data_IF_152015471236
#
_entry.id   IF_152015471236
#
_cell.length_a   1.000
_cell.length_b   1.000
_cell.length_c   1.000
_cell.angle_alpha   90.00
_cell.angle_beta   90.00
_cell.angle_gamma   90.00
#
_symmetry.space_group_name_H-M   'P 1'
#
loop_
_entity.id
_entity.type
_entity.pdbx_description
1 polymer ?
#
# COMPACT_ATOMS: atom_id res chain seq x y z
N UNK A 1 8.83 1.97 -13.32
CA UNK A 1 7.68 3.19 -13.33
C UNK A 1 7.51 4.22 -11.59
N UNK A 2 7.28 3.28 -10.85
CA UNK A 2 6.74 3.80 -9.58
C UNK A 2 8.16 4.43 -8.75
N UNK A 3 9.44 4.29 -8.93
CA UNK A 3 10.68 4.41 -8.20
C UNK A 3 11.23 5.46 -9.24
N UNK A 4 10.97 6.19 -10.50
CA UNK A 4 11.45 6.69 -11.47
C UNK A 4 10.15 8.00 -11.27
N UNK A 5 9.24 7.80 -11.02
CA UNK A 5 8.70 8.88 -10.47
C UNK A 5 8.85 9.56 -9.25
N UNK A 6 9.27 8.64 -8.20
CA UNK A 6 9.85 8.99 -6.78
C UNK A 6 11.38 10.36 -7.33
N UNK A 7 11.90 9.40 -7.71
CA UNK A 7 13.21 9.99 -8.50
C UNK A 7 12.83 11.10 -9.07
N UNK A 8 12.38 10.88 -10.37
CA UNK A 8 11.62 12.83 -10.93
C UNK A 8 11.35 14.03 -9.46
N UNK A 9 10.04 13.29 -8.39
CA UNK A 9 9.82 14.42 -7.71
C UNK A 9 11.23 14.90 -6.50
N UNK A 10 12.00 13.75 -6.48
CA UNK A 10 13.25 14.02 -5.75
C UNK A 10 14.15 15.12 -6.71
N UNK A 11 14.24 15.25 -8.02
CA UNK A 11 15.31 16.17 -8.69
C UNK A 11 14.05 17.44 -9.00
N UNK A 12 12.66 17.22 -8.78
CA UNK A 12 11.43 18.48 -8.94
C UNK A 12 12.42 19.06 -7.81
N UNK A 13 12.51 18.76 -6.07
CA UNK A 13 12.60 19.60 -5.30
C UNK A 13 13.80 19.69 -5.10
N UNK A 14 14.52 19.78 -5.70
CA UNK A 14 16.22 20.94 -5.92
C UNK A 14 15.93 21.75 -7.08
N UNK A 15 14.37 22.18 -7.71
CA UNK A 15 14.30 23.33 -9.15
C UNK A 15 13.20 23.91 -8.54
N UNK A 16 12.53 23.12 -7.46
CA UNK A 16 11.09 24.38 -6.79
C UNK A 16 11.12 25.60 -6.60
N UNK A 17 12.48 26.22 -6.37
CA UNK A 17 12.51 27.51 -5.44
C UNK A 17 11.87 27.94 -4.81
N UNK A 18 11.02 27.02 -4.28
CA UNK A 18 10.07 27.12 -2.98
C UNK A 18 10.53 26.28 -2.03
N UNK A 19 10.63 27.30 -0.55
CA UNK A 19 10.68 26.41 1.44
C UNK A 19 12.29 26.54 1.34
N UNK A 20 12.65 26.85 1.99
CA UNK A 20 14.26 27.02 2.88
C UNK A 20 15.22 26.08 2.64
N UNK A 21 16.30 25.90 2.98
CA UNK A 21 17.02 24.70 2.49
C UNK A 21 16.68 23.87 3.68
N UNK A 22 16.55 23.99 5.02
CA UNK A 22 16.06 22.94 5.58
C UNK A 22 14.42 21.88 5.54
N UNK A 23 13.15 23.03 4.89
CA UNK A 23 12.16 22.46 4.47
C UNK A 23 12.70 21.21 3.22
N UNK A 24 13.78 22.01 2.36
CA UNK A 24 14.15 21.20 1.41
C UNK A 24 14.79 19.68 1.54
N UNK A 25 15.66 19.91 2.75
CA UNK A 25 16.19 18.64 3.17
C UNK A 25 15.31 17.69 3.91
N UNK A 26 14.98 18.30 4.41
CA UNK A 26 13.79 17.53 5.37
C UNK A 26 12.53 16.54 4.18
N UNK A 27 12.13 17.02 3.29
CA UNK A 27 11.33 16.77 1.96
C UNK A 27 11.47 15.16 1.51
N UNK A 28 12.98 15.91 0.96
CA UNK A 28 13.80 14.91 0.64
C UNK A 28 13.88 14.00 0.79
N UNK A 29 14.70 13.83 2.42
CA UNK A 29 14.45 12.64 3.27
C UNK A 29 13.50 12.16 3.30
N UNK A 30 12.15 12.22 3.97
CA UNK A 30 10.99 12.33 3.72
C UNK A 30 10.73 11.28 2.00
N UNK A 31 10.70 11.55 1.34
CA UNK A 31 10.52 11.26 0.14
C UNK A 31 11.57 9.62 -0.34
N UNK A 32 13.01 10.07 0.01
CA UNK A 32 13.89 8.98 0.04
C UNK A 32 13.76 7.68 1.00
N UNK A 33 13.22 8.06 2.22
CA UNK A 33 12.36 7.09 3.21
C UNK A 33 11.23 6.12 2.72
N UNK A 34 10.62 6.66 1.76
CA UNK A 34 9.19 6.41 1.07
C UNK A 34 9.80 4.82 0.76
N UNK A 35 8.65 3.92 1.26
CA UNK A 35 8.59 2.54 0.86
C UNK A 35 7.48 2.30 -0.02
N UNK A 36 7.83 1.28 -1.19
CA UNK A 36 6.85 1.12 -2.35
C UNK A 36 6.69 -0.36 -2.31
N UNK A 37 5.74 -0.62 -1.77
CA UNK A 37 4.94 -2.02 -1.74
C UNK A 37 3.73 -2.64 -3.31
N UNK A 38 4.02 -3.66 -3.60
CA UNK A 38 3.66 -3.84 -4.91
C UNK A 38 2.76 -5.34 -4.59
N UNK A 39 1.72 -5.58 -5.65
CA UNK A 39 1.13 -6.74 -5.38
C UNK A 39 0.01 -6.86 -4.63
N UNK A 40 1.10 -8.01 -3.36
CA UNK A 40 0.50 -8.24 -2.04
C UNK A 40 1.06 -8.17 -0.68
N UNK A 41 0.45 -7.88 0.58
CA UNK A 41 1.54 -8.31 1.25
C UNK A 41 2.45 -9.28 1.45
N UNK A 42 3.73 -9.59 1.79
CA UNK A 42 4.39 -10.07 1.98
C UNK A 42 4.07 -11.47 3.01
N UNK A 43 3.16 -11.15 3.69
CA UNK A 43 3.41 -12.06 5.10
C UNK A 43 1.29 -12.59 4.71
N UNK A 44 1.78 -13.92 4.92
CA UNK A 44 0.15 -14.13 5.10
C UNK A 44 -0.34 -14.67 6.58
N UNK A 45 -1.58 -14.28 6.16
CA UNK A 45 -2.67 -14.29 7.65
C UNK A 45 -2.80 -15.67 7.89
N UNK A 46 -2.91 -15.97 8.93
CA UNK A 46 -3.38 -17.46 9.43
C UNK A 46 -4.80 -17.35 9.50
N UNK A 47 -5.41 -17.56 8.71
CA UNK A 47 -7.11 -17.76 8.90
C UNK A 47 -7.05 -18.83 9.15
N UNK A 48 -7.06 -19.55 10.32
CA UNK A 48 -7.39 -21.00 10.63
C UNK A 48 -7.82 -20.00 11.72
N UNK A 49 -9.59 -20.83 11.56
CA UNK A 49 -10.55 -20.47 12.18
C UNK A 49 -11.38 -21.70 12.76
N UNK A 50 -12.43 -21.20 13.20
CA UNK A 50 -13.66 -22.18 14.10
C UNK A 50 -14.69 -22.83 12.64
N UNK A 51 -14.31 -24.20 12.40
CA UNK A 51 -15.48 -24.22 11.20
C UNK A 51 -16.33 -23.42 10.84
N UNK A 52 -16.81 -22.79 9.72
CA UNK A 52 -17.66 -22.41 9.21
C UNK A 52 -18.81 -23.30 8.14
N UNK A 53 -19.93 -22.70 8.15
CA UNK A 53 -20.81 -23.32 7.31
C UNK A 53 -22.17 -23.07 6.99
N UNK A 54 -23.05 -24.06 6.16
CA UNK A 54 -24.17 -22.89 5.50
C UNK A 54 -25.28 -22.40 7.00
N UNK A 55 -25.55 -23.77 7.55
CA UNK A 55 -26.10 -23.50 8.51
C UNK A 55 -26.46 -22.38 9.80
N UNK A 56 -25.67 -20.95 9.91
CA UNK A 56 -26.04 -20.30 10.69
C UNK A 56 -24.61 -18.69 10.17
N UNK A 57 -25.10 -18.20 9.42
CA UNK A 57 -24.72 -16.70 8.96
C UNK A 57 -24.22 -15.78 10.01
N UNK A 58 -25.50 -15.82 11.22
CA UNK A 58 -24.89 -14.87 12.14
C UNK A 58 -23.56 -15.54 13.10
N UNK A 59 -24.00 -16.98 12.94
CA UNK A 59 -22.49 -17.57 13.61
C UNK A 59 -21.34 -17.69 12.68
N UNK A 60 -20.95 -17.79 12.08
CA UNK A 60 -19.91 -17.24 11.24
C UNK A 60 -19.54 -15.83 11.20
N UNK A 61 -20.44 -15.25 11.31
CA UNK A 61 -20.22 -13.62 11.60
C UNK A 61 -19.30 -13.14 13.11
N UNK A 62 -19.62 -13.56 13.90
CA UNK A 62 -19.33 -14.04 15.18
C UNK A 62 -18.14 -14.99 15.17
N UNK A 63 -18.05 -15.65 14.21
CA UNK A 63 -16.42 -16.69 14.46
C UNK A 63 -15.36 -15.81 13.97
N UNK A 64 -15.70 -14.95 12.64
CA UNK A 64 -15.19 -13.75 11.85
C UNK A 64 -14.29 -12.40 13.02
N UNK A 65 -15.24 -11.97 13.30
CA UNK A 65 -15.38 -10.95 14.51
C UNK A 65 -14.37 -11.29 15.45
N UNK A 66 -14.58 -12.79 15.97
CA UNK A 66 -13.94 -12.44 16.99
C UNK A 66 -12.26 -13.62 16.86
N UNK A 67 -12.03 -13.44 15.59
CA UNK A 67 -10.96 -14.48 15.09
C UNK A 67 -9.95 -12.60 14.80
N UNK A 68 -10.85 -11.21 13.93
CA UNK A 68 -10.27 -10.71 13.73
C UNK A 68 -9.79 -9.88 14.87
N UNK A 69 -10.53 -10.03 16.09
CA UNK A 69 -10.67 -9.57 17.50
C UNK A 69 -9.07 -9.36 17.92
N UNK A 70 -9.05 -10.60 18.05
CA UNK A 70 -7.83 -12.04 18.70
C UNK A 70 -6.75 -11.45 17.64
N UNK A 71 -7.04 -11.33 16.64
CA UNK A 71 -5.74 -10.75 15.86
C UNK A 71 -4.99 -9.32 15.59
N UNK A 72 -6.00 -8.64 16.16
CA UNK A 72 -5.77 -7.12 16.45
C UNK A 72 -4.53 -6.91 17.80
N UNK A 73 -5.70 -7.84 18.91
CA UNK A 73 -4.94 -8.04 20.20
C UNK A 73 -3.90 -8.69 20.33
N UNK A 74 -3.57 -9.82 19.81
CA UNK A 74 -1.96 -10.05 19.06
C UNK A 74 -0.97 -9.27 18.41
N UNK A 75 -0.99 -7.81 17.81
CA UNK A 75 0.12 -6.86 17.71
C UNK A 75 -0.05 -5.84 18.41
N UNK A 76 -0.70 -5.29 19.81
CA UNK A 76 -0.63 -4.58 20.56
C UNK A 76 0.91 -5.36 21.44
N UNK A 77 1.86 -4.07 21.13
CA UNK A 77 3.05 -4.56 22.19
C UNK A 77 4.49 -5.28 21.24
N UNK A 78 4.02 -5.75 19.87
CA UNK A 78 4.59 -6.48 19.35
C UNK A 78 5.49 -5.98 18.48
N UNK A 79 5.42 -4.71 18.54
CA UNK A 79 6.29 -3.12 17.15
C UNK A 79 6.41 -3.86 15.79
N UNK A 80 5.18 -4.51 15.61
CA UNK A 80 5.09 -5.14 14.43
C UNK A 80 3.83 -4.39 13.47
N UNK A 81 3.51 -3.43 13.78
CA UNK A 81 2.13 -2.45 13.15
C UNK A 81 2.89 -2.38 11.77
N UNK A 82 4.13 -2.57 11.28
CA UNK A 82 4.48 -2.03 9.90
C UNK A 82 3.85 -2.87 8.55
N UNK A 83 3.43 -3.74 9.20
CA UNK A 83 3.25 -4.84 8.04
C UNK A 83 2.25 -5.28 7.96
N UNK A 84 0.96 -4.34 7.74
CA UNK A 84 -0.63 -5.17 7.48
C UNK A 84 -0.82 -3.68 6.35
N UNK A 85 -1.57 -4.11 5.42
CA UNK A 85 -1.96 -2.82 4.56
C UNK A 85 -3.27 -3.11 4.95
N UNK A 86 -3.55 -1.49 4.90
CA UNK A 86 -4.97 -1.22 5.12
C UNK A 86 -5.75 -1.46 3.94
N UNK A 87 -5.51 -1.47 2.93
CA UNK A 87 -6.48 -2.30 1.62
C UNK A 87 -5.93 -3.60 1.19
N UNK A 88 -7.23 -4.29 0.98
CA UNK A 88 -6.67 -6.00 0.69
C UNK A 88 -6.11 -6.01 -0.94
N UNK A 89 -5.26 -6.87 -1.28
CA UNK A 89 -4.56 -6.89 -2.51
C UNK A 89 -5.95 -6.90 -3.92
N UNK A 90 -6.73 -7.22 -3.39
CA UNK A 90 -7.87 -7.96 -4.39
C UNK A 90 -8.93 -6.59 -3.91
N UNK A 91 -8.55 -5.49 -4.01
CA UNK A 91 -9.32 -4.13 -3.87
C UNK A 91 -8.50 -3.21 -4.92
N UNK A 92 -8.71 -2.65 -6.28
CA UNK A 92 -8.00 -2.05 -7.24
C UNK A 92 -7.94 -0.58 -6.34
N UNK A 93 -6.64 -0.10 -5.90
CA UNK A 93 -6.50 1.01 -4.70
C UNK A 93 -5.01 0.90 -5.54
N UNK A 94 -4.45 2.67 -5.25
CA UNK A 94 -3.05 3.13 -5.00
C UNK A 94 -3.48 3.72 -3.79
N UNK A 95 -2.45 3.52 -2.60
CA UNK A 95 -2.69 4.26 -1.43
C UNK A 95 -1.75 4.75 -0.61
N UNK A 96 -1.49 5.67 -0.04
CA UNK A 96 -0.37 6.28 0.65
C UNK A 96 -0.65 6.17 2.25
N UNK A 97 -0.16 5.09 3.09
CA UNK A 97 0.09 5.18 4.43
C UNK A 97 1.22 6.28 5.04
N UNK A 98 0.48 7.18 6.08
CA UNK A 98 0.92 8.28 6.26
C UNK A 98 2.02 7.77 7.72
N UNK A 99 1.34 6.95 8.25
CA UNK A 99 1.92 6.39 9.67
C UNK A 99 3.45 5.77 9.37
N UNK A 100 3.28 5.04 8.11
CA UNK A 100 4.54 3.97 7.68
C UNK A 100 5.36 4.65 7.11
N UNK A 101 4.65 5.60 5.87
CA UNK A 101 5.31 6.13 4.62
C UNK A 101 5.81 5.52 3.46
N UNK A 102 4.67 4.92 3.31
CA UNK A 102 4.31 3.98 2.52
C UNK A 102 3.75 4.21 0.70
N UNK A 103 3.27 4.01 0.28
CA UNK A 103 2.88 3.76 -1.01
C UNK A 103 2.41 2.20 -1.25
N UNK A 104 1.27 1.82 -1.28
CA UNK A 104 0.77 0.51 -1.66
C UNK A 104 -0.16 0.35 -2.99
N UNK A 105 0.51 -0.38 -3.90
CA UNK A 105 0.08 -0.49 -4.71
C UNK A 105 -0.66 -2.09 -4.32
N UNK A 106 -2.05 -2.04 -4.91
CA UNK A 106 -2.46 -3.50 -4.74
C UNK A 106 -2.55 -4.15 -6.14
N UNK A 107 -2.35 -5.43 -6.36
CA UNK A 107 -2.55 -6.43 -7.33
C UNK A 107 -3.81 -6.24 -8.70
N UNK A 108 -5.03 -5.58 -7.67
CA UNK A 108 -5.94 -5.66 -8.62
C UNK A 108 -6.02 -4.07 -9.24
N UNK A 109 -5.21 -3.01 -8.62
CA UNK A 109 -4.41 -1.84 -9.61
C UNK A 109 -4.17 -2.03 -10.82
N UNK A 110 -3.44 -3.40 -10.87
CA UNK A 110 -2.24 -3.22 -12.08
C UNK A 110 -2.72 -4.25 -13.14
N UNK A 111 -3.95 -3.57 -13.59
CA UNK A 111 -4.64 -4.39 -15.06
C UNK A 111 -5.17 -3.22 -15.90
N UNK A 112 -5.66 -3.77 -16.79
CA UNK A 112 -6.35 -2.19 -17.82
C UNK A 112 -7.31 -1.92 -16.86
N UNK A 113 -7.38 -0.65 -17.39
CA UNK A 113 -6.97 0.29 -17.95
C UNK A 113 -4.75 0.52 -17.39
N UNK A 114 -5.32 0.95 -16.28
CA UNK A 114 -3.92 1.43 -15.27
C UNK A 114 -2.61 0.59 -15.79
N UNK A 115 -2.53 -0.88 -16.13
CA UNK A 115 -1.55 -0.98 -16.26
C UNK A 115 -1.57 -2.68 -17.87
N UNK A 116 -1.11 -2.33 -18.66
CA UNK A 116 -1.31 -3.36 -19.63
C UNK A 116 -0.41 -3.68 -20.56
N UNK A 117 -0.22 -5.00 -20.44
CA UNK A 117 1.36 -5.44 -20.95
C UNK A 117 1.67 -5.33 -22.19
N UNK A 118 2.62 -4.98 -23.35
CA UNK A 118 2.33 -4.27 -24.51
C UNK A 118 2.63 -2.64 -24.90
N UNK A 119 1.77 -2.32 -24.34
CA UNK A 119 1.41 -0.72 -24.19
C UNK A 119 2.54 0.08 -23.95
N UNK A 120 3.23 1.40 -24.80
CA UNK A 120 3.81 1.85 -24.85
C UNK A 120 4.15 2.67 -23.57
N UNK A 121 5.33 3.15 -23.17
CA UNK A 121 5.97 3.48 -21.96
C UNK A 121 4.81 4.87 -21.61
N UNK A 122 5.08 5.69 -23.07
CA UNK A 122 4.03 6.86 -22.65
C UNK A 122 2.45 6.82 -21.94
N UNK A 123 1.83 5.69 -22.48
CA UNK A 123 1.00 5.47 -22.17
C UNK A 123 0.74 4.96 -20.30
N UNK A 124 2.13 3.62 -20.31
CA UNK A 124 2.30 3.36 -18.71
C UNK A 124 2.47 4.65 -17.88
N UNK A 125 3.11 5.36 -18.51
CA UNK A 125 3.61 7.14 -17.17
C UNK A 125 2.27 7.39 -17.21
N UNK A 126 1.49 7.66 -18.40
CA UNK A 126 0.41 8.87 -18.34
C UNK A 126 -0.74 7.90 -17.21
N UNK A 127 -1.09 6.14 -17.42
CA UNK A 127 -2.29 5.78 -16.79
C UNK A 127 -1.37 5.24 -15.06
N UNK A 128 -0.51 4.35 -15.10
CA UNK A 128 0.17 4.05 -13.53
C UNK A 128 0.98 5.40 -13.33
N UNK A 129 1.81 5.93 -14.14
CA UNK A 129 2.82 6.67 -13.35
C UNK A 129 2.15 8.03 -12.96
N UNK A 130 0.71 8.44 -13.46
CA UNK A 130 0.19 9.81 -12.96
C UNK A 130 -0.70 9.05 -11.64
N UNK A 131 -0.94 8.03 -11.33
CA UNK A 131 -1.44 7.27 -9.84
C UNK A 131 -0.49 7.54 -8.91
N UNK A 132 1.05 7.32 -9.34
CA UNK A 132 1.98 7.30 -7.90
C UNK A 132 2.35 8.67 -7.78
#
# INVERSE_FOLDING_TARGET
IADQVRDAQLAALERTGWGNGEVIAEAKAKLAAMKIEVGAPRRDLDYTVQPMGRGSFGGNMLIASTWRHREEMKRIGKGNADRRWDVLPQQPAVAYDIAQNRLIITAAVLQAPVLTAGSTPAAQYGAYGALV
#
